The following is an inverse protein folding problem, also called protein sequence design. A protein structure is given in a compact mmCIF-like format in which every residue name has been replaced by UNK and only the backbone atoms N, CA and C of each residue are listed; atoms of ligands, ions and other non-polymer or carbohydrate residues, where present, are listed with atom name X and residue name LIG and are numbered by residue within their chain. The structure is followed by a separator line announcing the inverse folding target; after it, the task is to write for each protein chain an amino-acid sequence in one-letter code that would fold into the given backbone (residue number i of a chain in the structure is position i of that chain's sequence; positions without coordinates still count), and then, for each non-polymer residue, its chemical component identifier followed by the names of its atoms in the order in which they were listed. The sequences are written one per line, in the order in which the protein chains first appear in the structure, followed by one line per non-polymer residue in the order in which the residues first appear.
data_IF_495252349447
#
_entry.id   IF_495252349447
#
_cell.length_a   1.000
_cell.length_b   1.000
_cell.length_c   1.000
_cell.angle_alpha   90.00
_cell.angle_beta   90.00
_cell.angle_gamma   90.00
#
_symmetry.space_group_name_H-M   'P 1'
#
loop_
_entity.id
_entity.type
_entity.pdbx_description
1 polymer ?
#
# COMPACT_ATOMS: atom_id res chain seq x y z
N UNK A 1 10.29 -9.56 -4.85
CA UNK A 1 9.43 -9.75 -4.18
C UNK A 1 8.18 -8.78 -5.11
N UNK A 2 7.50 -9.35 -6.20
CA UNK A 2 6.32 -9.03 -6.40
C UNK A 2 5.10 -9.14 -5.74
N UNK A 3 4.92 -10.23 -5.46
CA UNK A 3 3.98 -10.49 -4.30
C UNK A 3 3.18 -9.35 -3.65
N UNK A 4 4.35 -8.60 -2.80
CA UNK A 4 3.96 -7.49 -1.90
C UNK A 4 3.44 -6.42 -2.86
N UNK A 5 3.82 -5.83 -3.58
CA UNK A 5 3.39 -5.14 -4.58
C UNK A 5 1.81 -5.54 -4.97
N UNK A 6 1.95 -6.53 -5.33
CA UNK A 6 0.23 -7.22 -6.15
C UNK A 6 -0.37 -7.28 -4.86
N UNK A 7 -0.17 -7.40 -3.86
CA UNK A 7 -0.79 -6.96 -2.23
C UNK A 7 -1.22 -5.62 -2.58
N UNK A 8 -0.31 -4.85 -2.52
CA UNK A 8 -0.89 -3.36 -2.37
C UNK A 8 -1.26 -2.92 -3.45
N UNK A 9 -1.10 -3.45 -4.30
CA UNK A 9 -2.05 -2.88 -5.95
C UNK A 9 -3.47 -3.26 -6.10
N UNK A 10 -4.09 -4.09 -4.94
CA UNK A 10 -5.80 -4.56 -4.70
C UNK A 10 -6.34 -3.24 -3.62
N UNK A 11 -5.56 -2.65 -3.06
CA UNK A 11 -5.52 -1.39 -2.00
C UNK A 11 -5.45 -0.13 -3.07
N UNK A 12 -4.70 -0.17 -3.29
CA UNK A 12 -4.06 0.87 -4.83
C UNK A 12 -5.74 1.69 -5.33
N UNK A 13 -5.94 0.28 -6.25
CA UNK A 13 -6.93 0.59 -7.41
C UNK A 13 -8.42 1.13 -6.68
N UNK A 14 -8.99 0.62 -5.49
CA UNK A 14 -9.97 0.87 -4.36
C UNK A 14 -10.23 2.06 -3.77
N UNK A 15 -8.71 2.50 -3.29
CA UNK A 15 -8.52 3.82 -2.86
C UNK A 15 -8.57 5.12 -3.85
N UNK A 16 -7.83 5.02 -5.44
CA UNK A 16 -8.01 5.64 -6.54
C UNK A 16 -9.70 5.49 -6.77
N UNK A 17 -10.62 4.45 -6.95
CA UNK A 17 -11.81 4.43 -7.21
C UNK A 17 -12.80 5.32 -5.81
N UNK A 18 -12.22 5.11 -5.06
CA UNK A 18 -12.75 5.96 -3.95
C UNK A 18 -12.58 7.72 -4.10
N UNK A 19 -10.93 7.97 -4.14
CA UNK A 19 -11.14 9.05 -4.55
C UNK A 19 -11.34 9.92 -5.61
N UNK A 20 -11.90 9.57 -6.94
CA UNK A 20 -12.56 9.67 -7.77
C UNK A 20 -13.60 9.97 -7.92
N UNK A 21 -14.54 9.34 -7.18
CA UNK A 21 -15.96 9.57 -6.49
C UNK A 21 -16.22 10.30 -5.88
N UNK A 22 -15.57 11.09 -4.13
CA UNK A 22 -15.50 11.46 -3.21
C UNK A 22 -14.87 12.66 -3.34
N UNK A 23 -13.68 12.48 -4.25
CA UNK A 23 -12.21 13.89 -4.70
C UNK A 23 -11.71 13.84 -2.91
N UNK A 24 -12.05 12.94 -2.31
CA UNK A 24 -11.04 12.67 -0.45
C UNK A 24 -10.99 11.15 -0.53
N UNK A 25 -9.91 10.49 0.22
CA UNK A 25 -9.83 9.34 0.81
C UNK A 25 -10.39 9.05 1.69
N UNK A 26 -11.18 7.74 2.05
CA UNK A 26 -11.69 7.21 2.98
C UNK A 26 -11.12 7.08 3.99
N UNK A 27 -11.84 7.86 5.23
CA UNK A 27 -11.21 7.84 6.54
C UNK A 27 -10.45 6.64 6.95
N UNK A 28 -9.61 6.12 7.62
CA UNK A 28 -8.91 5.15 8.52
C UNK A 28 -9.53 4.29 9.43
N UNK A 29 -10.67 5.20 10.17
CA UNK A 29 -11.73 4.72 11.16
C UNK A 29 -12.69 3.95 10.89
N UNK A 30 -13.07 3.11 9.68
CA UNK A 30 -14.13 2.59 9.51
C UNK A 30 -14.13 1.78 8.20
N UNK A 31 -12.72 0.91 8.17
CA UNK A 31 -12.84 -0.27 6.95
C UNK A 31 -11.67 -0.17 6.77
N UNK A 32 -10.67 -0.26 7.21
CA UNK A 32 -9.00 -0.24 6.87
C UNK A 32 -9.21 -2.31 5.82
N UNK A 33 -10.17 -2.85 6.59
CA UNK A 33 -10.48 -4.55 5.99
C UNK A 33 -11.49 -4.05 4.40
N UNK A 34 -11.96 -3.21 4.69
CA UNK A 34 -13.55 -2.51 3.63
C UNK A 34 -12.69 -2.59 2.26
N UNK A 35 -11.79 -1.39 2.64
CA UNK A 35 -11.11 -0.93 1.32
C UNK A 35 -9.64 -1.39 0.61
N UNK A 36 -9.12 -2.08 2.00
CA UNK A 36 -7.91 -2.86 1.70
C UNK A 36 -7.75 -4.28 2.25
N UNK A 37 -8.23 -4.96 1.68
CA UNK A 37 -8.49 -6.90 2.35
C UNK A 37 -7.32 -6.91 2.70
N UNK A 38 -6.78 -7.39 4.05
CA UNK A 38 -5.30 -7.90 4.72
C UNK A 38 -5.57 -9.83 3.91
N UNK A 39 -4.48 -9.17 2.91
CA UNK A 39 -3.91 -9.81 1.68
C UNK A 39 -2.81 -11.19 2.63
N UNK A 40 -2.94 -11.63 3.50
CA UNK A 40 -2.32 -12.52 3.91
C UNK A 40 -1.64 -13.97 3.27
N UNK A 41 -0.51 -14.00 2.83
CA UNK A 41 -0.05 -14.95 1.70
C UNK A 41 1.28 -15.56 2.64
N UNK A 42 2.22 -16.63 1.82
CA UNK A 42 3.17 -17.25 2.48
C UNK A 42 4.02 -16.57 2.36
N UNK A 43 4.14 -15.37 1.77
CA UNK A 43 5.69 -14.11 1.87
C UNK A 43 4.45 -12.43 2.41
N UNK A 44 3.34 -12.30 2.64
CA UNK A 44 2.85 -11.53 2.97
C UNK A 44 2.32 -11.28 4.39
N UNK A 45 2.47 -10.73 5.53
CA UNK A 45 2.05 -10.92 6.65
C UNK A 45 0.95 -10.23 6.62
N UNK A 46 0.67 -9.10 6.51
CA UNK A 46 -0.23 -8.09 6.84
C UNK A 46 -0.43 -6.99 5.55
N UNK A 47 -1.19 -6.66 5.12
CA UNK A 47 -1.72 -5.29 4.42
C UNK A 47 -2.45 -4.10 5.47
N UNK A 48 -1.93 -3.04 5.29
CA UNK A 48 -2.40 -1.74 6.24
C UNK A 48 -2.46 -0.74 6.04
N UNK A 49 -3.68 -0.06 5.97
CA UNK A 49 -4.00 1.10 5.36
C UNK A 49 -3.98 2.51 6.45
N UNK A 50 -3.51 3.66 5.94
CA UNK A 50 -3.20 4.41 6.89
C UNK A 50 -3.51 6.02 6.47
N UNK A 51 -4.74 7.00 6.76
CA UNK A 51 -4.76 8.21 6.40
C UNK A 51 -3.66 9.07 6.79
N UNK A 52 -2.88 9.66 5.69
CA UNK A 52 -1.93 10.49 5.94
C UNK A 52 -2.53 12.05 6.26
N UNK A 53 -3.74 12.18 5.00
CA UNK A 53 -4.34 13.60 5.24
C UNK A 53 -5.66 13.05 3.99
N UNK A 54 -6.96 14.10 3.74
CA UNK A 54 -8.07 13.74 3.12
C UNK A 54 -7.58 13.42 1.24
N UNK A 55 -6.39 13.37 0.96
CA UNK A 55 -5.56 13.62 0.10
C UNK A 55 -4.69 12.70 -0.32
N UNK A 56 -3.98 12.28 1.08
CA UNK A 56 -3.12 10.91 1.14
C UNK A 56 -3.45 9.74 1.55
N UNK A 57 -2.97 8.92 1.14
CA UNK A 57 -3.22 7.84 1.42
C UNK A 57 -1.72 6.87 1.71
N UNK A 58 -1.60 6.17 2.78
CA UNK A 58 -0.61 5.49 2.53
C UNK A 58 -1.22 3.50 2.74
N UNK A 59 -0.51 2.62 1.93
CA UNK A 59 -0.91 1.10 2.34
C UNK A 59 0.72 0.97 2.39
N UNK A 60 0.74 0.25 3.53
CA UNK A 60 1.78 -0.42 4.50
C UNK A 60 1.97 -1.97 4.26
N UNK A 61 2.66 -2.77 3.57
CA UNK A 61 2.62 -3.85 3.13
C UNK A 61 3.96 -4.82 4.41
N UNK A 62 3.56 -5.75 5.48
CA UNK A 62 4.27 -6.23 6.02
C UNK A 62 5.13 -7.89 5.54
N UNK A 63 6.12 -7.80 5.35
CA UNK A 63 6.68 -9.07 4.86
C UNK A 63 6.61 -10.25 6.13
N UNK A 64 6.25 -11.60 5.18
CA UNK A 64 6.13 -12.06 6.38
C UNK A 64 7.44 -13.22 7.21
N UNK A 65 7.83 -13.58 7.53
CA UNK A 65 8.77 -14.74 8.59
C UNK A 65 9.37 -15.74 7.12
N UNK A 66 8.96 -15.86 6.25
CA UNK A 66 8.90 -17.30 5.26
C UNK A 66 9.78 -16.33 4.06
N UNK A 67 10.08 -15.09 3.93
CA UNK A 67 10.78 -14.49 3.34
C UNK A 67 11.87 -14.85 2.88
N UNK A 68 12.49 -15.11 4.19
CA UNK A 68 14.10 -15.35 4.71
C UNK A 68 14.98 -14.27 4.94
N UNK A 69 16.12 -14.63 6.06
CA UNK A 69 16.86 -13.47 5.42
C UNK A 69 16.59 -11.97 6.16
N UNK A 70 16.89 -10.88 5.96
CA UNK A 70 16.99 -9.52 5.99
C UNK A 70 15.48 -8.94 5.17
N UNK A 71 14.88 -9.78 4.64
CA UNK A 71 13.63 -9.67 4.46
C UNK A 71 12.27 -9.60 4.85
N UNK A 72 12.75 -10.26 5.88
CA UNK A 72 11.59 -11.17 7.28
C UNK A 72 10.90 -9.96 8.23
N UNK A 73 10.02 -9.51 8.47
CA UNK A 73 9.26 -8.64 8.99
C UNK A 73 9.30 -6.98 8.20
N UNK A 74 9.84 -7.02 7.37
CA UNK A 74 10.65 -5.88 7.03
C UNK A 74 9.17 -5.39 5.73
N UNK A 75 8.90 -3.82 5.87
CA UNK A 75 7.88 -3.43 5.10
C UNK A 75 7.81 -2.40 3.83
N UNK A 76 7.02 -2.73 2.75
CA UNK A 76 7.06 -1.35 1.85
C UNK A 76 5.89 -0.55 1.79
N UNK A 77 5.81 0.70 1.63
CA UNK A 77 5.33 1.34 1.76
C UNK A 77 4.93 1.83 0.25
N UNK A 78 2.79 1.99 -0.38
CA UNK A 78 2.41 2.38 -1.53
C UNK A 78 1.89 4.23 -1.05
N UNK A 79 2.12 5.12 -1.13
CA UNK A 79 1.68 6.48 -0.56
C UNK A 79 1.21 7.21 -2.01
N UNK A 80 -0.34 7.11 -1.91
CA UNK A 80 -1.44 7.97 -2.57
C UNK A 80 -1.63 8.95 -2.71
N UNK A 81 -1.36 10.07 -3.90
CA UNK A 81 -1.57 11.87 -3.53
C UNK A 81 -2.88 11.70 -4.66
N UNK A 82 -4.01 12.34 -3.96
CA UNK A 82 -4.44 12.60 -4.69
C UNK A 82 -4.52 14.44 -5.36
N UNK A 83 -5.30 14.64 -6.31
CA UNK A 83 -4.81 15.50 -7.09
C UNK A 83 -6.65 16.00 -7.79
N UNK A 84 -6.80 16.40 -6.53
CA UNK A 84 -8.48 17.27 -6.73
C UNK A 84 -8.56 18.11 -7.67
N UNK A 85 -8.14 18.55 -8.71
CA UNK A 85 -8.28 18.94 -9.85
C UNK A 85 -8.44 18.53 -11.08
N UNK A 86 -7.95 17.30 -11.08
CA UNK A 86 -7.89 15.63 -12.07
C UNK A 86 -8.91 15.01 -11.90
N UNK A 87 -9.20 14.96 -10.39
CA UNK A 87 -9.71 13.58 -9.59
C UNK A 87 -8.77 12.38 -9.75
N UNK A 88 -7.63 12.18 -10.17
CA UNK A 88 -6.59 11.12 -10.31
C UNK A 88 -5.42 10.91 -8.57
N UNK A 89 -5.24 9.89 -8.58
CA UNK A 89 -4.37 9.24 -7.41
C UNK A 89 -2.79 9.36 -7.91
N UNK A 90 -1.93 9.94 -7.63
CA UNK A 90 -0.48 9.69 -8.20
C UNK A 90 -0.08 8.34 -6.59
N UNK A 91 0.68 7.44 -7.54
CA UNK A 91 0.61 6.67 -6.53
C UNK A 91 2.49 6.33 -6.54
N UNK A 92 3.21 6.14 -5.32
CA UNK A 92 4.32 6.26 -5.33
C UNK A 92 5.09 4.53 -4.31
N UNK A 93 5.76 4.24 -4.79
CA UNK A 93 6.15 2.69 -4.06
C UNK A 93 7.95 3.48 -3.16
N UNK A 94 7.65 2.90 -1.77
CA UNK A 94 8.86 3.05 -1.43
C UNK A 94 9.07 2.26 -0.10
N UNK A 95 10.30 1.82 0.64
CA UNK A 95 10.59 1.01 1.76
C UNK A 95 10.61 2.20 2.66
N UNK A 96 10.36 0.97 4.12
CA UNK A 96 10.78 1.54 5.42
C UNK A 96 11.91 0.84 5.74
N UNK A 97 12.20 -0.60 4.94
CA UNK A 97 13.53 -1.21 6.01
C UNK A 97 13.83 -2.78 4.84
N UNK A 98 12.72 -2.96 4.06
CA UNK A 98 13.21 -3.69 2.84
C UNK A 98 14.26 -3.35 2.21
N UNK A 99 15.24 -4.35 2.13
CA UNK A 99 16.80 -4.24 1.18
C UNK A 99 16.33 -3.97 -0.01
N UNK A 100 16.94 -3.32 -0.71
CA UNK A 100 16.72 -2.51 -2.21
C UNK A 100 16.59 -4.12 -3.14
N UNK A 101 17.81 -4.58 -3.03
CA UNK A 101 17.76 -6.34 -3.37
C UNK A 101 16.68 -7.35 -3.93
N UNK A 102 15.70 -7.13 -2.71
CA UNK A 102 14.75 -7.19 -2.87
C UNK A 102 13.25 -6.85 -3.64
N UNK A 103 13.44 -5.98 -3.26
CA UNK A 103 12.58 -4.65 -4.18
C UNK A 103 12.44 -5.19 -6.13
N UNK A 104 11.46 -4.85 -6.53
CA UNK A 104 11.38 -4.89 -8.07
C UNK A 104 11.87 -3.28 -8.37
N UNK A 105 12.08 -2.54 -9.61
CA UNK A 105 12.60 -1.57 -9.75
C UNK A 105 11.52 -0.26 -9.93
N UNK A 106 10.42 -0.76 -9.60
CA UNK A 106 9.19 0.64 -9.43
C UNK A 106 9.13 0.74 -8.16
N UNK A 107 10.10 0.22 -7.12
CA UNK A 107 9.77 0.54 -5.36
C UNK A 107 11.23 0.53 -5.33
N UNK A 108 12.08 0.09 -5.83
CA UNK A 108 13.70 0.93 -5.52
C UNK A 108 14.04 2.59 -5.83
#
# INVERSE_FOLDING_TARGET
MSEMVLAASAGRTTLSEAYATNSQFPSSASGVADYVPNSSSQYVSAVTYTLGSASEAVITVTASNKVGGSANGTKIKLTGVGDSSKGTVAWTCSTVDMPTKYLPASCK
#
